data_IF_459614941338
#
_entry.id   IF_459614941338
#
_cell.length_a   1.000
_cell.length_b   1.000
_cell.length_c   1.000
_cell.angle_alpha   90.00
_cell.angle_beta   90.00
_cell.angle_gamma   90.00
#
_symmetry.space_group_name_H-M   'P 1'
#
loop_
_entity.id
_entity.type
_entity.pdbx_description
1 polymer ?
#
# COMPACT_ATOMS: atom_id res chain seq x y z
N UNK A 1 41.92 -17.28 20.10
CA UNK A 1 40.60 -16.89 19.48
C UNK A 1 39.48 -16.86 18.34
N UNK A 2 39.15 -17.30 18.13
CA UNK A 2 37.95 -17.35 17.00
C UNK A 2 37.20 -16.11 16.55
N UNK A 3 38.03 -15.58 15.56
CA UNK A 3 36.59 -14.15 15.54
C UNK A 3 35.89 -14.97 14.53
N UNK A 4 34.58 -14.16 14.91
CA UNK A 4 33.09 -14.30 13.98
C UNK A 4 33.15 -13.10 13.29
N UNK A 5 32.88 -13.13 12.00
CA UNK A 5 31.78 -12.12 11.32
C UNK A 5 30.69 -11.79 12.00
N UNK A 6 30.07 -10.35 11.91
CA UNK A 6 28.58 -9.89 12.86
C UNK A 6 28.54 -8.73 11.46
N UNK A 7 27.32 -8.67 11.75
CA UNK A 7 26.51 -7.65 11.15
C UNK A 7 26.02 -6.69 12.36
N UNK A 8 26.32 -5.34 12.99
CA UNK A 8 26.10 -4.80 13.72
C UNK A 8 25.21 -3.42 12.87
N UNK A 9 24.24 -3.26 13.74
CA UNK A 9 22.85 -2.64 13.59
C UNK A 9 22.91 -1.20 14.18
N UNK A 10 22.63 -0.25 14.12
CA UNK A 10 22.67 1.00 14.98
C UNK A 10 21.77 2.41 14.11
N UNK A 11 22.01 3.45 14.58
CA UNK A 11 21.34 4.58 13.94
C UNK A 11 21.88 5.82 14.56
N UNK A 12 21.96 6.85 13.82
CA UNK A 12 22.19 7.93 13.73
C UNK A 12 21.33 9.01 14.76
N UNK A 13 21.88 9.73 15.21
CA UNK A 13 20.49 10.70 16.12
C UNK A 13 19.55 11.19 14.85
N UNK A 14 19.73 11.42 13.99
CA UNK A 14 18.90 11.50 13.19
C UNK A 14 17.85 10.93 12.08
N UNK A 15 17.48 9.22 13.40
CA UNK A 15 17.11 7.99 13.12
C UNK A 15 17.47 7.48 11.35
N UNK A 16 18.49 8.11 10.74
CA UNK A 16 19.60 7.05 9.98
C UNK A 16 19.84 6.00 10.10
N UNK A 17 19.33 4.85 9.88
CA UNK A 17 19.55 3.32 10.21
C UNK A 17 21.07 2.97 9.15
N UNK A 18 21.78 2.29 10.13
CA UNK A 18 23.39 1.95 9.48
C UNK A 18 23.41 0.14 9.87
N UNK A 19 23.94 -0.67 8.71
CA UNK A 19 24.60 -1.58 9.26
C UNK A 19 26.04 -1.66 8.93
N UNK A 20 26.89 -2.83 9.55
CA UNK A 20 28.04 -2.48 9.40
C UNK A 20 28.58 -3.80 9.61
N UNK A 21 29.36 -4.28 8.83
CA UNK A 21 29.76 -5.84 9.34
C UNK A 21 31.43 -5.68 9.80
N UNK A 22 31.77 -5.97 10.97
CA UNK A 22 32.69 -6.37 11.57
C UNK A 22 33.67 -7.85 12.11
N UNK A 23 34.56 -7.95 12.37
CA UNK A 23 35.13 -9.51 12.86
C UNK A 23 35.35 -9.08 14.35
N UNK A 24 35.01 -9.69 15.41
CA UNK A 24 35.06 -9.78 16.79
C UNK A 24 34.77 -11.23 17.20
N UNK A 25 35.36 -11.58 18.34
CA UNK A 25 35.14 -12.89 19.25
C UNK A 25 33.55 -13.02 19.48
N UNK A 26 32.66 -12.05 19.66
CA UNK A 26 31.47 -11.63 20.37
C UNK A 26 31.14 -10.62 20.08
N UNK A 27 29.23 -10.59 20.30
CA UNK A 27 28.11 -9.48 20.09
C UNK A 27 29.02 -8.44 20.84
N UNK A 28 29.37 -8.33 21.98
CA UNK A 28 29.58 -7.35 22.75
C UNK A 28 30.94 -6.48 22.27
N UNK A 29 32.04 -7.48 21.72
CA UNK A 29 33.30 -7.24 21.01
C UNK A 29 33.22 -6.77 19.37
N UNK A 30 31.99 -6.81 19.18
CA UNK A 30 31.68 -6.47 17.48
C UNK A 30 30.79 -5.25 18.03
N UNK A 31 29.96 -4.99 18.84
CA UNK A 31 29.59 -3.24 18.92
C UNK A 31 31.12 -2.19 19.07
N UNK A 32 32.05 -2.49 19.90
CA UNK A 32 33.56 -1.90 20.45
C UNK A 32 33.94 -1.95 18.58
N UNK A 33 34.06 -3.02 18.20
CA UNK A 33 34.78 -2.75 16.52
C UNK A 33 33.97 -1.91 15.91
N UNK A 34 32.59 -1.98 15.72
CA UNK A 34 31.88 -0.56 14.94
C UNK A 34 31.64 0.28 15.43
N UNK A 35 32.06 0.82 16.33
CA UNK A 35 32.20 2.43 16.79
C UNK A 35 33.21 2.49 16.69
N UNK A 36 34.59 1.71 16.42
CA UNK A 36 35.80 2.45 15.98
C UNK A 36 35.74 2.70 14.57
N UNK A 37 34.97 1.71 13.61
CA UNK A 37 34.82 1.96 12.30
C UNK A 37 34.16 3.67 11.56
N UNK A 38 32.94 3.77 13.00
CA UNK A 38 32.27 4.95 12.90
C UNK A 38 33.43 6.45 13.10
N UNK A 39 33.88 5.95 14.06
CA UNK A 39 34.60 7.57 14.97
C UNK A 39 35.48 7.38 13.24
N UNK A 40 36.12 6.67 12.89
CA UNK A 40 37.40 6.51 11.91
C UNK A 40 36.47 6.86 11.00
N UNK A 41 34.94 6.66 10.58
CA UNK A 41 34.49 7.53 9.49
C UNK A 41 34.02 9.06 9.80
N UNK A 42 34.48 9.46 10.69
CA UNK A 42 34.25 10.97 11.07
C UNK A 42 32.58 10.91 11.61
N UNK A 43 31.76 10.06 11.62
CA UNK A 43 30.43 9.69 11.68
C UNK A 43 29.68 8.94 12.82
N UNK A 44 30.55 9.65 14.21
CA UNK A 44 30.45 9.14 15.63
C UNK A 44 29.35 10.36 16.43
N UNK A 45 28.96 10.72 15.36
CA UNK A 45 27.75 12.29 15.61
C UNK A 45 26.59 11.17 16.50
N UNK A 46 26.67 10.95 17.57
CA UNK A 46 25.44 10.40 18.27
C UNK A 46 24.59 9.08 17.75
N UNK A 47 26.04 8.16 17.30
CA UNK A 47 25.24 6.70 17.01
C UNK A 47 24.64 5.75 17.92
N UNK A 48 23.41 5.24 18.18
CA UNK A 48 23.13 4.20 18.87
C UNK A 48 22.75 2.83 18.41
N UNK A 49 23.15 2.00 18.85
CA UNK A 49 23.71 0.10 18.32
C UNK A 49 22.57 -0.46 19.29
N UNK A 50 22.33 -1.35 18.32
CA UNK A 50 21.15 -1.79 19.00
C UNK A 50 21.27 -3.37 19.00
N UNK A 51 22.01 -3.96 17.84
CA UNK A 51 21.82 -5.62 17.98
C UNK A 51 23.75 -5.83 17.29
N UNK A 52 24.02 -7.05 17.54
CA UNK A 52 25.40 -7.66 16.66
C UNK A 52 24.76 -9.19 16.49
N UNK A 53 24.38 -9.42 15.12
CA UNK A 53 24.09 -10.70 14.44
C UNK A 53 25.52 -10.77 13.75
N UNK A 54 25.81 -12.28 14.51
CA UNK A 54 26.52 -13.15 13.47
C UNK A 54 25.96 -13.23 11.80
N UNK A 55 27.46 -13.26 10.97
CA UNK A 55 27.44 -13.16 9.76
C UNK A 55 26.93 -14.42 9.45
N UNK A 56 26.09 -14.51 8.46
CA UNK A 56 25.11 -15.86 7.84
C UNK A 56 24.57 -16.31 8.74
N UNK A 57 23.76 -15.44 9.82
CA UNK A 57 22.48 -16.20 10.73
C UNK A 57 21.47 -15.38 9.71
N UNK A 58 20.79 -16.14 9.04
CA UNK A 58 19.22 -15.52 8.37
C UNK A 58 18.55 -15.31 9.83
N UNK A 59 18.66 -13.81 9.74
CA UNK A 59 17.26 -13.63 10.55
C UNK A 59 16.40 -12.62 9.47
N UNK A 60 14.92 -12.76 9.83
CA UNK A 60 13.88 -11.92 8.81
C UNK A 60 13.63 -11.21 10.32
N UNK A 61 13.73 -9.46 10.17
CA UNK A 61 13.13 -8.75 10.86
C UNK A 61 11.92 -8.31 10.44
N UNK A 62 10.77 -9.19 11.36
CA UNK A 62 9.40 -9.03 11.16
C UNK A 62 8.88 -7.32 10.84
N UNK A 63 8.70 -7.82 9.31
CA UNK A 63 8.45 -6.33 8.42
C UNK A 63 9.62 -4.80 8.55
N UNK A 64 8.67 -3.91 7.73
CA UNK A 64 9.60 -2.51 7.80
C UNK A 64 9.27 -2.06 9.25
N UNK A 65 9.69 -2.62 10.56
CA UNK A 65 8.88 -2.08 11.94
C UNK A 65 10.30 -1.98 12.99
N UNK A 66 10.39 -0.77 13.41
CA UNK A 66 11.96 -0.35 13.89
C UNK A 66 11.75 -1.05 15.33
N UNK A 67 12.50 -1.99 15.88
CA UNK A 67 12.32 -2.80 17.27
C UNK A 67 13.21 -1.50 17.90
N UNK A 68 12.70 -1.03 19.26
CA UNK A 68 13.46 -0.07 20.03
C UNK A 68 14.08 -1.65 21.28
N UNK A 69 15.06 -1.14 22.17
CA UNK A 69 15.50 -2.02 23.24
C UNK A 69 14.80 -2.24 23.99
N UNK A 70 13.40 -1.60 24.54
CA UNK A 70 12.42 -2.04 25.09
C UNK A 70 11.86 -3.24 25.09
N UNK A 71 11.65 -3.32 24.22
CA UNK A 71 11.16 -4.80 23.89
C UNK A 71 11.83 -6.57 23.85
N UNK A 72 12.86 -5.80 24.23
CA UNK A 72 13.75 -7.31 24.25
C UNK A 72 13.91 -7.37 26.21
N UNK A 73 13.95 -6.77 27.13
CA UNK A 73 13.74 -7.17 27.92
C UNK A 73 12.39 -7.46 28.84
N UNK A 74 11.32 -7.13 28.14
CA UNK A 74 9.71 -7.54 28.77
C UNK A 74 9.53 -8.56 27.80
N UNK A 75 9.37 -9.87 28.16
CA UNK A 75 8.69 -11.21 27.21
C UNK A 75 7.70 -10.89 27.30
N UNK A 76 6.83 -10.48 28.30
CA UNK A 76 5.11 -10.11 27.97
C UNK A 76 5.17 -9.08 26.96
N UNK A 77 5.92 -8.22 26.38
CA UNK A 77 5.81 -7.65 25.19
C UNK A 77 5.91 -8.03 24.11
N UNK A 78 7.13 -9.27 24.16
CA UNK A 78 7.36 -10.33 23.01
C UNK A 78 6.30 -11.08 22.42
N UNK A 79 4.73 -11.29 23.52
CA UNK A 79 3.49 -11.75 22.92
C UNK A 79 3.02 -10.75 22.31
N UNK A 80 3.01 -9.47 22.19
CA UNK A 80 2.64 -7.94 21.41
C UNK A 80 2.73 -8.14 19.85
N UNK A 81 3.68 -9.10 19.58
CA UNK A 81 4.27 -9.99 18.11
C UNK A 81 2.80 -10.28 17.77
N UNK A 82 1.63 -9.79 17.53
CA UNK A 82 0.91 -9.70 16.13
C UNK A 82 1.77 -8.44 15.56
N UNK A 83 1.77 -8.95 14.33
CA UNK A 83 2.50 -8.09 13.19
C UNK A 83 1.75 -6.68 13.11
N UNK A 84 2.17 -5.60 13.80
CA UNK A 84 1.63 -4.12 13.72
C UNK A 84 0.75 -4.57 12.70
N UNK A 85 -0.48 -4.53 12.75
CA UNK A 85 -1.94 -4.83 11.93
C UNK A 85 -1.71 -3.49 10.76
N UNK A 86 -0.77 -3.79 9.50
CA UNK A 86 -0.67 -2.93 8.44
C UNK A 86 -1.70 -1.88 8.54
N UNK A 87 -0.79 -0.68 8.87
CA UNK A 87 -1.82 0.67 9.45
C UNK A 87 -2.78 0.20 9.69
N UNK A 88 -3.78 -0.30 10.39
CA UNK A 88 -5.22 -0.98 9.71
C UNK A 88 -6.12 -0.24 9.01
N UNK A 89 -5.88 -0.26 7.61
CA UNK A 89 -6.02 0.55 7.17
C UNK A 89 -7.38 0.45 6.81
N UNK A 90 -8.27 1.53 7.74
CA UNK A 90 -9.64 1.46 7.80
C UNK A 90 -10.09 1.14 6.62
N UNK A 91 -10.31 -0.15 6.28
CA UNK A 91 -11.23 -0.82 5.49
C UNK A 91 -12.20 -0.17 5.04
N UNK A 92 -13.10 0.13 5.86
CA UNK A 92 -14.49 1.49 5.87
C UNK A 92 -14.22 2.34 5.55
N UNK A 93 -13.51 3.52 5.85
CA UNK A 93 -13.08 4.41 5.16
C UNK A 93 -11.98 4.00 3.76
N UNK A 94 -11.25 3.26 3.48
CA UNK A 94 -11.14 2.94 2.25
C UNK A 94 -12.37 2.43 1.28
N UNK A 95 -13.41 1.62 1.52
CA UNK A 95 -14.48 1.57 1.54
C UNK A 95 -15.23 2.64 0.78
N UNK A 96 -15.13 3.76 1.70
CA UNK A 96 -16.08 4.64 2.00
C UNK A 96 -15.59 5.70 0.93
N UNK A 97 -14.19 6.00 0.85
CA UNK A 97 -13.40 6.57 -0.34
C UNK A 97 -13.66 6.16 -1.35
N UNK A 98 -13.21 4.28 -1.83
CA UNK A 98 -13.40 4.53 -3.08
C UNK A 98 -14.73 4.28 -3.37
N UNK A 99 -15.53 4.36 -3.05
CA UNK A 99 -17.30 4.76 -3.57
C UNK A 99 -17.62 6.10 -3.67
N UNK A 100 -16.58 7.13 -2.87
CA UNK A 100 -17.25 8.37 -3.12
C UNK A 100 -16.43 8.93 -4.39
N UNK A 101 -15.12 8.36 -4.51
CA UNK A 101 -14.48 8.52 -5.97
C UNK A 101 -14.99 7.28 -7.30
N UNK A 102 -15.73 6.61 -7.10
CA UNK A 102 -16.39 5.88 -8.15
C UNK A 102 -17.13 6.25 -9.25
N UNK A 103 -17.27 6.19 -10.53
CA UNK A 103 -17.51 6.75 -11.12
C UNK A 103 -18.35 5.86 -11.98
N UNK A 104 -19.83 5.63 -11.84
CA UNK A 104 -20.50 4.96 -12.17
C UNK A 104 -21.06 5.08 -13.72
N UNK A 105 -20.67 5.57 -14.18
CA UNK A 105 -20.90 6.45 -15.88
C UNK A 105 -21.42 7.69 -15.91
N UNK A 106 -21.47 7.97 -17.12
CA UNK A 106 -21.82 9.30 -17.62
C UNK A 106 -23.30 9.00 -17.73
N UNK A 107 -23.87 10.08 -17.52
CA UNK A 107 -25.52 9.95 -16.99
C UNK A 107 -26.26 9.29 -15.62
N UNK A 108 -25.42 9.03 -15.42
CA UNK A 108 -25.57 7.88 -13.73
C UNK A 108 -25.94 9.02 -12.63
N UNK A 109 -26.69 8.45 -11.76
CA UNK A 109 -26.84 9.61 -10.49
C UNK A 109 -27.17 8.46 -9.90
N UNK A 110 -26.57 8.34 -8.74
CA UNK A 110 -26.37 7.70 -7.43
C UNK A 110 -27.54 8.28 -6.64
N UNK A 111 -28.57 7.54 -6.50
CA UNK A 111 -29.74 8.09 -5.55
C UNK A 111 -29.91 7.94 -4.38
N UNK A 112 -29.65 6.80 -4.14
CA UNK A 112 -29.35 5.83 -2.65
C UNK A 112 -28.80 4.62 -2.30
N UNK A 113 -28.28 4.57 -1.37
CA UNK A 113 -27.19 3.38 -1.14
C UNK A 113 -27.55 2.66 0.25
N UNK A 114 -27.05 1.20 0.41
CA UNK A 114 -27.64 0.52 1.31
C UNK A 114 -25.84 0.76 2.39
N UNK A 115 -26.03 0.17 3.87
CA UNK A 115 -24.85 0.13 4.59
C UNK A 115 -23.88 -1.18 3.74
N UNK A 116 -22.39 -1.44 4.10
CA UNK A 116 -22.20 -1.86 3.80
C UNK A 116 -21.82 -3.24 4.60
N UNK A 117 -22.31 -4.46 3.45
CA UNK A 117 -22.09 -6.06 4.11
C UNK A 117 -20.73 -6.69 3.92
N UNK A 118 -20.58 -7.59 4.91
CA UNK A 118 -18.82 -8.07 5.16
C UNK A 118 -19.38 -9.34 4.26
N UNK A 119 -18.30 -9.74 3.23
CA UNK A 119 -18.07 -11.36 3.17
C UNK A 119 -16.90 -11.59 4.20
N UNK A 120 -16.86 -12.89 4.84
CA UNK A 120 -16.07 -13.70 5.11
C UNK A 120 -15.22 -14.79 4.88
N UNK A 121 -13.89 -14.82 4.90
CA UNK A 121 -13.23 -13.53 5.02
C UNK A 121 -12.96 -12.25 5.16
N UNK A 122 -13.16 -11.22 5.40
CA UNK A 122 -13.21 -9.69 5.66
C UNK A 122 -12.31 -8.41 4.57
N UNK A 123 -12.21 -9.59 3.84
CA UNK A 123 -11.50 -8.96 2.48
C UNK A 123 -12.29 -8.93 0.90
N UNK A 124 -13.32 -8.45 1.48
CA UNK A 124 -14.33 -7.77 0.58
C UNK A 124 -15.88 -7.35 1.05
N UNK A 125 -15.62 -6.20 0.80
CA UNK A 125 -17.02 -5.31 1.27
C UNK A 125 -18.01 -5.07 0.13
N UNK A 126 -19.68 -5.34 0.11
CA UNK A 126 -20.39 -4.98 -0.67
C UNK A 126 -21.37 -4.62 -0.28
N UNK A 127 -22.04 -3.32 -1.06
CA UNK A 127 -23.25 -2.73 -0.87
C UNK A 127 -24.01 -2.40 -2.04
N UNK A 128 -25.54 -2.27 -1.84
CA UNK A 128 -26.16 -2.14 -2.55
C UNK A 128 -26.54 -0.41 -3.18
N UNK A 129 -26.33 -0.22 -4.29
CA UNK A 129 -26.29 1.19 -4.36
C UNK A 129 -27.67 1.34 -5.82
N UNK A 130 -28.39 2.67 -5.30
CA UNK A 130 -29.30 2.89 -6.56
C UNK A 130 -29.10 3.57 -7.44
N UNK A 131 -29.21 3.30 -8.42
CA UNK A 131 -28.94 4.17 -9.40
C UNK A 131 -29.96 4.34 -10.52
N UNK A 132 -30.51 6.18 -10.69
CA UNK A 132 -31.13 6.75 -11.68
C UNK A 132 -30.26 6.94 -13.03
N UNK A 133 -30.68 6.76 -14.41
CA UNK A 133 -30.11 7.21 -15.80
C UNK A 133 -31.02 8.40 -16.39
N UNK A 134 -30.31 9.15 -17.21
CA UNK A 134 -31.00 10.09 -17.71
C UNK A 134 -32.76 9.57 -18.48
N UNK A 135 -33.53 10.43 -17.89
CA UNK A 135 -34.97 9.86 -18.99
C UNK A 135 -34.73 10.09 -20.44
N UNK A 136 -34.63 8.57 -21.11
CA UNK A 136 -34.57 9.08 -22.58
C UNK A 136 -36.22 9.25 -23.05
N UNK A 137 -36.73 9.74 -22.46
CA UNK A 137 -38.70 10.05 -22.69
C UNK A 137 -39.44 10.59 -21.49
N UNK A 138 -40.49 11.30 -21.24
CA UNK A 138 -41.29 11.75 -20.71
C UNK A 138 -42.20 11.08 -19.86
N UNK A 139 -41.39 9.66 -19.55
CA UNK A 139 -41.39 9.00 -18.47
C UNK A 139 -40.39 8.84 -17.12
N UNK A 140 -40.75 8.53 -15.80
CA UNK A 140 -39.80 8.34 -14.67
C UNK A 140 -38.45 7.71 -15.29
N UNK A 141 -37.21 8.33 -14.37
CA UNK A 141 -36.29 8.34 -14.76
C UNK A 141 -36.04 6.59 -14.50
N UNK A 142 -35.29 5.57 -15.24
CA UNK A 142 -35.28 4.32 -14.83
C UNK A 142 -34.06 4.10 -13.39
N UNK A 143 -34.84 3.28 -12.77
CA UNK A 143 -34.04 2.68 -11.35
C UNK A 143 -32.91 1.14 -11.84
N UNK A 144 -31.96 1.44 -10.98
CA UNK A 144 -30.72 -0.22 -11.22
C UNK A 144 -30.79 -0.19 -9.84
N UNK A 145 -30.36 -1.29 -9.59
CA UNK A 145 -29.73 -1.53 -8.37
C UNK A 145 -28.17 -2.40 -8.85
N UNK A 146 -27.75 -1.60 -8.45
CA UNK A 146 -25.94 -1.94 -8.24
C UNK A 146 -25.56 -2.84 -7.08
N UNK A 147 -24.80 -3.99 -7.31
CA UNK A 147 -24.11 -3.97 -6.28
C UNK A 147 -22.54 -3.54 -6.25
N UNK A 148 -22.05 -3.02 -5.33
CA UNK A 148 -20.78 -2.23 -5.61
C UNK A 148 -20.02 -3.10 -4.46
N UNK A 149 -18.96 -3.86 -4.97
CA UNK A 149 -18.18 -4.41 -4.49
C UNK A 149 -16.63 -3.60 -4.49
N UNK A 150 -15.85 -4.20 -3.40
CA UNK A 150 -14.96 -3.54 -2.85
C UNK A 150 -13.59 -4.41 -2.31
N UNK A 151 -12.44 -5.28 -3.05
CA UNK A 151 -11.90 -6.40 -2.58
C UNK A 151 -10.52 -5.54 -2.31
N UNK A 152 -9.81 -6.00 -1.26
CA UNK A 152 -8.92 -5.72 -0.30
C UNK A 152 -7.11 -6.58 -0.64
N UNK A 153 -6.45 -6.53 -0.40
CA UNK A 153 -5.21 -7.26 -0.53
C UNK A 153 -5.35 -7.86 0.74
N UNK A 154 -5.17 -9.31 0.57
CA UNK A 154 -5.18 -10.06 1.84
C UNK A 154 -4.00 -10.45 2.50
N UNK A 155 -3.01 -9.61 1.79
CA UNK A 155 -1.52 -9.49 2.76
C UNK A 155 -1.28 -8.20 3.39
N UNK A 156 -1.94 -7.24 2.63
CA UNK A 156 -1.98 -6.05 2.79
C UNK A 156 -2.93 -4.78 3.28
N UNK A 157 -3.76 -5.16 3.56
CA UNK A 157 -4.98 -4.60 3.30
C UNK A 157 -5.78 -3.67 2.36
N UNK A 158 -4.52 -3.45 1.78
CA UNK A 158 -4.99 -2.17 0.72
C UNK A 158 -6.25 -2.77 -0.58
N UNK A 159 -6.79 -1.19 -0.73
CA UNK A 159 -7.64 -1.51 -1.63
C UNK A 159 -7.21 -1.74 -3.11
N UNK A 160 -7.41 -3.41 -3.16
CA UNK A 160 -7.03 -3.75 -4.81
C UNK A 160 -8.16 -3.53 -5.84
N UNK A 161 -9.34 -3.72 -5.38
CA UNK A 161 -10.44 -2.98 -6.74
C UNK A 161 -11.68 -2.69 -6.32
N UNK A 162 -12.39 -2.05 -6.88
CA UNK A 162 -13.62 -1.35 -6.90
C UNK A 162 -14.69 -1.73 -7.63
N UNK A 163 -15.47 -2.98 -7.89
CA UNK A 163 -16.14 -2.65 -8.96
C UNK A 163 -17.88 -3.02 -8.73
N UNK A 164 -18.79 -1.58 -9.54
CA UNK A 164 -20.00 -2.11 -9.29
C UNK A 164 -20.92 -2.53 -10.85
N UNK A 165 -21.86 -3.98 -9.97
CA UNK A 165 -22.19 -4.88 -11.09
C UNK A 165 -24.08 -5.24 -10.61
N UNK A 166 -24.34 -5.07 -12.09
CA UNK A 166 -26.12 -5.41 -11.98
C UNK A 166 -26.33 -6.66 -11.95
N UNK A 167 -27.68 -6.77 -11.93
CA UNK A 167 -28.31 -8.37 -12.01
C UNK A 167 -27.92 -9.12 -12.14
N UNK A 168 -27.85 -8.81 -13.61
CA UNK A 168 -27.64 -9.61 -14.65
C UNK A 168 -25.58 -9.87 -14.75
N UNK A 169 -24.97 -9.26 -13.95
CA UNK A 169 -23.51 -9.42 -13.89
C UNK A 169 -22.53 -8.62 -14.74
N UNK A 170 -23.50 -7.30 -15.62
CA UNK A 170 -22.70 -6.73 -16.12
C UNK A 170 -22.28 -5.62 -15.10
N UNK A 171 -20.75 -5.17 -15.72
CA UNK A 171 -19.77 -4.06 -14.63
C UNK A 171 -20.21 -2.83 -15.46
N UNK A 172 -20.57 -1.81 -14.40
CA UNK A 172 -20.70 -0.34 -14.27
C UNK A 172 -19.76 0.50 -14.19
N UNK A 173 -19.53 1.36 -15.15
CA UNK A 173 -18.24 2.46 -14.72
C UNK A 173 -16.76 2.25 -14.17
N UNK A 174 -15.98 3.12 -13.21
CA UNK A 174 -14.88 2.73 -13.32
C UNK A 174 -14.10 3.32 -12.19
N UNK A 175 -12.86 2.43 -11.43
CA UNK A 175 -12.86 3.46 -10.44
C UNK A 175 -11.49 4.32 -10.96
N UNK A 176 -10.99 5.07 -10.33
CA UNK A 176 -9.55 6.59 -10.43
C UNK A 176 -8.47 5.60 -10.50
N UNK A 177 -8.22 4.70 -9.79
CA UNK A 177 -7.38 3.75 -9.96
C UNK A 177 -7.45 2.36 -11.28
N UNK A 178 -8.69 3.01 -11.71
CA UNK A 178 -8.48 1.83 -13.22
C UNK A 178 -8.07 2.51 -14.20
N UNK A 179 -8.02 4.05 -14.04
CA UNK A 179 -7.42 4.95 -14.65
C UNK A 179 -5.76 4.87 -14.95
N UNK A 180 -5.43 4.97 -16.31
CA UNK A 180 -3.74 5.64 -16.84
C UNK A 180 -3.76 6.85 -16.82
N UNK A 181 -2.41 6.94 -16.24
CA UNK A 181 -2.25 8.87 -16.83
C UNK A 181 -1.78 8.89 -18.14
N UNK A 182 -2.33 9.69 -18.85
CA UNK A 182 -1.86 9.69 -20.62
C UNK A 182 -0.14 10.61 -20.26
N UNK A 183 0.64 10.29 -20.94
CA UNK A 183 1.98 10.85 -20.94
C UNK A 183 2.03 12.37 -21.51
N UNK A 184 0.92 12.49 -22.50
CA UNK A 184 1.33 14.04 -23.01
C UNK A 184 -0.01 15.09 -22.26
N UNK A 185 -1.18 14.64 -21.77
CA UNK A 185 -1.74 15.74 -20.77
C UNK A 185 -1.89 15.35 -19.02
N UNK A 186 -1.27 14.23 -19.52
CA UNK A 186 -1.31 14.07 -17.96
C UNK A 186 -2.90 13.42 -17.08
N UNK A 187 -3.84 14.11 -18.44
CA UNK A 187 -5.10 13.41 -17.92
C UNK A 187 -5.38 11.77 -17.40
N UNK A 188 -5.83 11.50 -16.72
CA UNK A 188 -6.21 9.41 -16.02
C UNK A 188 -7.70 9.53 -17.23
N UNK A 189 -7.41 8.61 -17.77
CA UNK A 189 -8.01 7.90 -18.82
C UNK A 189 -8.15 6.48 -18.41
N UNK A 190 -9.17 5.93 -19.58
CA UNK A 190 -9.83 4.18 -19.16
C UNK A 190 -8.90 3.92 -20.44
N UNK A 191 -7.84 4.25 -21.94
CA UNK A 191 -7.47 3.39 -22.53
C UNK A 191 -6.11 4.64 -22.95
N UNK A 192 -5.20 3.88 -23.26
CA UNK A 192 -4.23 4.47 -23.81
C UNK A 192 -3.81 4.00 -25.52
N UNK A 193 -3.60 4.67 -26.44
CA UNK A 193 -3.15 4.30 -27.56
C UNK A 193 -1.21 4.00 -27.41
N UNK A 194 -0.73 3.15 -27.34
CA UNK A 194 0.42 2.94 -27.61
C UNK A 194 1.02 3.57 -28.57
N UNK A 195 2.05 4.53 -28.55
CA UNK A 195 2.87 5.32 -30.19
C UNK A 195 4.15 4.62 -30.33
N UNK A 196 4.48 4.56 -31.30
CA UNK A 196 5.85 3.72 -31.56
C UNK A 196 7.26 4.06 -31.16
N UNK A 197 7.24 5.24 -30.72
CA UNK A 197 8.23 6.39 -29.70
C UNK A 197 8.04 5.59 -28.42
N UNK A 198 7.07 4.38 -27.66
CA UNK A 198 6.83 3.81 -26.54
C UNK A 198 5.63 4.76 -25.40
N UNK A 199 5.69 6.11 -25.89
CA UNK A 199 5.01 6.44 -24.92
C UNK A 199 3.46 6.61 -25.59
N UNK A 200 2.85 6.45 -24.20
CA UNK A 200 1.17 5.68 -24.21
C UNK A 200 0.62 7.24 -24.34
N UNK A 201 -0.57 7.75 -25.03
CA UNK A 201 -1.53 8.83 -24.77
C UNK A 201 -2.74 8.75 -24.54
N UNK A 202 -4.05 9.33 -24.05
CA UNK A 202 -4.88 9.05 -24.57
C UNK A 202 -5.83 9.52 -26.27
N UNK A 203 -7.07 8.78 -26.21
CA UNK A 203 -7.40 9.04 -27.34
C UNK A 203 -7.83 10.28 -27.94
N UNK A 204 -7.91 11.54 -27.14
CA UNK A 204 -7.80 12.77 -27.63
C UNK A 204 -6.54 13.68 -27.93
N UNK A 205 -5.81 13.23 -26.89
CA UNK A 205 -4.09 13.60 -27.66
C UNK A 205 -3.70 13.49 -28.93
N UNK A 206 -3.86 11.61 -29.31
CA UNK A 206 -3.82 11.08 -30.96
C UNK A 206 -5.00 11.65 -31.64
N UNK A 207 -6.15 12.36 -31.78
CA UNK A 207 -6.65 12.61 -32.11
C UNK A 207 -6.73 13.94 -32.41
N UNK A 208 -5.90 14.84 -31.40
CA UNK A 208 -5.08 16.11 -31.66
C UNK A 208 -3.66 16.26 -32.41
N UNK A 209 -3.49 15.12 -32.93
CA UNK A 209 -1.94 15.14 -33.63
C UNK A 209 -1.07 15.48 -32.49
N UNK A 210 -1.17 14.81 -31.27
CA UNK A 210 0.33 14.54 -30.24
C UNK A 210 0.42 12.66 -31.06
N UNK A 211 2.05 13.00 -31.55
CA UNK A 211 2.39 11.65 -31.77
C UNK A 211 4.44 12.19 -32.62
#
# INVERSE_FOLDING_TARGET
>A
MTTLKFRVLGAHANRNFFDIEVEATDGMSAFGAAALVLREADEDGAAEFFAAIPAGTQYTLPGDCVVTLESLTAPALAQSCEAPAAPTLDQGALADQAFAEYNFGEGVYVTDSSGWEYSTPGHERTRKVYVETDPEDDGPAPRWSLNFTVRFDPETGALQSATATDDKGQDWGHSAADLSACCACGDKVLSLIGCPDGSEICNACFNAGGH
#
